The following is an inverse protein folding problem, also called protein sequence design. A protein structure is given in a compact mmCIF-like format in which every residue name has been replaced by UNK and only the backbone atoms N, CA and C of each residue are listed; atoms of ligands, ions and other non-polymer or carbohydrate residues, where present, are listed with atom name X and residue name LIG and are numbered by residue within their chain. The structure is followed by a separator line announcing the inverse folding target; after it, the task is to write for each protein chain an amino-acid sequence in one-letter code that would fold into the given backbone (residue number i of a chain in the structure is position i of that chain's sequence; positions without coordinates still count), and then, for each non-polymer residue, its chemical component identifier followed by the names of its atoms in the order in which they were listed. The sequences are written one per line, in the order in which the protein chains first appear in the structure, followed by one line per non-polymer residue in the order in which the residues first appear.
data_IF_309140792905
#
_entry.id   IF_309140792905
#
_cell.length_a   1.000
_cell.length_b   1.000
_cell.length_c   1.000
_cell.angle_alpha   90.00
_cell.angle_beta   90.00
_cell.angle_gamma   90.00
#
_symmetry.space_group_name_H-M   'P 1'
#
loop_
_entity.id
_entity.type
_entity.pdbx_description
1 polymer ?
#
# COMPACT_ATOMS: atom_id res chain seq x y z
N UNK A 1 1.34 -20.25 23.56
CA UNK A 1 2.14 -19.09 23.55
C UNK A 1 2.08 -17.77 23.54
N UNK A 2 2.26 -16.81 24.14
CA UNK A 2 2.13 -15.03 24.11
C UNK A 2 2.35 -15.00 23.03
N UNK A 3 2.67 -14.35 21.59
CA UNK A 3 3.40 -14.08 20.78
C UNK A 3 4.69 -13.11 21.13
N UNK A 4 5.65 -12.96 21.16
CA UNK A 4 6.89 -12.02 21.68
C UNK A 4 6.62 -10.96 20.66
N UNK A 5 6.13 -10.03 21.82
CA UNK A 5 5.91 -8.67 21.07
C UNK A 5 7.14 -7.49 21.02
N UNK A 6 7.48 -7.12 19.77
CA UNK A 6 8.79 -6.29 19.59
C UNK A 6 8.25 -4.99 19.97
N UNK A 7 8.62 -3.72 20.52
CA UNK A 7 8.35 -2.41 20.61
C UNK A 7 9.24 -1.70 19.89
N UNK A 8 8.33 -0.88 18.64
CA UNK A 8 9.29 -0.47 17.31
C UNK A 8 7.94 0.67 16.86
N UNK A 9 8.75 1.50 16.15
CA UNK A 9 7.84 2.38 15.20
C UNK A 9 6.96 1.74 14.37
N UNK A 10 5.89 2.80 13.88
CA UNK A 10 5.09 2.16 13.38
C UNK A 10 5.77 1.99 11.76
N UNK A 11 6.71 3.03 11.29
CA UNK A 11 7.19 2.45 10.38
C UNK A 11 8.27 1.07 10.10
N UNK A 12 8.81 1.25 10.54
CA UNK A 12 9.55 -0.33 11.14
C UNK A 12 8.34 -1.60 11.08
N UNK A 13 6.99 -1.12 11.74
CA UNK A 13 6.19 -2.06 11.85
C UNK A 13 5.65 -2.89 10.09
N UNK A 14 5.39 -1.38 9.69
CA UNK A 14 5.25 -1.38 8.05
C UNK A 14 6.13 -2.44 7.25
N UNK A 15 7.53 -2.40 7.38
CA UNK A 15 8.62 -2.70 7.09
C UNK A 15 8.87 -4.53 7.33
N UNK A 16 8.35 -4.50 8.79
CA UNK A 16 8.11 -6.12 8.71
C UNK A 16 6.98 -6.83 8.77
N UNK A 17 5.45 -6.01 8.44
CA UNK A 17 4.91 -6.54 7.70
C UNK A 17 5.00 -6.85 6.44
N UNK A 18 5.83 -6.51 5.95
CA UNK A 18 6.07 -6.52 4.51
C UNK A 18 6.79 -7.61 4.57
N UNK A 19 8.11 -7.97 5.03
CA UNK A 19 8.58 -8.65 4.82
C UNK A 19 8.15 -10.43 5.60
N UNK A 20 7.26 -10.30 6.45
CA UNK A 20 6.37 -11.58 6.90
C UNK A 20 5.49 -12.08 5.68
N UNK A 21 4.77 -10.72 5.41
CA UNK A 21 3.92 -11.05 3.60
C UNK A 21 4.69 -11.40 2.83
N UNK A 22 5.76 -11.79 2.72
CA UNK A 22 6.94 -12.60 1.84
C UNK A 22 7.21 -11.36 0.58
N UNK A 23 7.34 -10.21 0.84
CA UNK A 23 7.44 -8.97 0.21
C UNK A 23 9.03 -9.39 -0.31
N UNK A 24 9.76 -9.23 -1.36
CA UNK A 24 10.72 -9.61 -1.93
C UNK A 24 11.98 -8.66 -2.84
N UNK A 25 11.17 -7.74 -3.72
CA UNK A 25 11.21 -6.27 -3.67
C UNK A 25 11.00 -5.56 -3.12
N UNK A 26 12.08 -4.04 -2.82
CA UNK A 26 11.77 -3.17 -2.10
C UNK A 26 12.91 -2.17 -3.33
N UNK A 27 11.80 -0.92 -3.89
CA UNK A 27 12.09 -0.03 -4.57
C UNK A 27 11.96 1.77 -3.68
N UNK A 28 12.80 2.10 -3.45
CA UNK A 28 12.49 3.35 -2.34
C UNK A 28 13.71 4.44 -3.11
N UNK A 29 12.68 5.65 -2.96
CA UNK A 29 13.95 7.18 -2.81
C UNK A 29 13.33 7.82 -1.47
N UNK A 30 14.69 8.28 -0.50
CA UNK A 30 14.32 8.64 0.77
C UNK A 30 13.67 10.44 0.53
N UNK A 31 12.55 10.31 1.41
CA UNK A 31 12.13 11.05 1.86
C UNK A 31 11.28 11.03 3.63
N UNK A 32 11.21 12.56 3.94
CA UNK A 32 10.70 12.26 5.41
C UNK A 32 8.87 12.49 5.14
N UNK A 33 8.26 11.96 5.83
CA UNK A 33 8.82 10.77 7.79
C UNK A 33 8.66 9.00 7.29
N UNK A 34 8.88 9.01 5.93
CA UNK A 34 9.15 7.48 6.21
C UNK A 34 10.03 6.67 5.50
N UNK A 35 11.20 7.50 6.31
CA UNK A 35 12.69 6.74 6.43
C UNK A 35 13.01 5.95 6.58
N UNK A 36 12.63 5.38 8.14
CA UNK A 36 13.40 4.37 8.74
C UNK A 36 12.58 3.05 7.93
N UNK A 37 11.49 3.29 7.34
CA UNK A 37 11.02 1.34 6.24
C UNK A 37 12.05 1.28 5.57
N UNK A 38 12.83 2.39 4.86
CA UNK A 38 14.24 2.31 4.03
C UNK A 38 15.44 1.62 4.49
N UNK A 39 15.57 2.52 5.24
CA UNK A 39 16.83 2.54 6.73
C UNK A 39 16.43 1.06 7.07
N UNK A 40 15.89 0.48 7.50
CA UNK A 40 15.52 -1.31 8.35
C UNK A 40 15.51 -1.89 6.93
N UNK A 41 14.95 -2.10 5.95
CA UNK A 41 14.68 -3.05 4.61
C UNK A 41 16.10 -3.04 4.01
N UNK A 42 16.69 -2.23 4.01
CA UNK A 42 18.26 -2.37 3.34
C UNK A 42 18.98 -3.48 3.70
N UNK A 43 19.11 -3.48 5.08
CA UNK A 43 19.49 -4.78 5.25
C UNK A 43 18.92 -5.98 5.54
N UNK A 44 17.33 -5.95 5.68
CA UNK A 44 16.28 -6.77 6.30
C UNK A 44 16.32 -7.52 5.36
N UNK A 45 15.96 -6.48 3.96
CA UNK A 45 15.46 -7.38 2.67
C UNK A 45 16.47 -8.30 2.16
N UNK A 46 17.68 -7.98 2.05
CA UNK A 46 18.94 -8.89 1.75
C UNK A 46 19.20 -9.86 2.26
N UNK A 47 18.54 -9.98 3.56
CA UNK A 47 19.08 -11.10 4.25
C UNK A 47 17.81 -11.99 4.42
N UNK A 48 16.83 -11.53 4.24
CA UNK A 48 15.47 -12.29 3.92
C UNK A 48 15.39 -13.34 2.51
N UNK A 49 16.82 -12.89 1.40
CA UNK A 49 16.65 -13.50 0.08
C UNK A 49 15.99 -12.77 -1.22
N UNK A 50 15.96 -10.96 -0.87
CA UNK A 50 14.76 -10.25 -1.57
C UNK A 50 15.92 -9.10 -1.75
N UNK A 51 15.27 -8.37 -3.13
CA UNK A 51 16.57 -7.08 -3.57
C UNK A 51 16.02 -5.78 -2.60
N UNK A 52 16.83 -4.76 -2.46
CA UNK A 52 16.84 -3.56 -1.90
C UNK A 52 17.23 -2.57 -3.17
N UNK A 53 16.75 -1.88 -3.49
CA UNK A 53 17.49 -0.44 -4.43
C UNK A 53 16.90 0.59 -4.27
N UNK A 54 17.79 1.53 -3.73
CA UNK A 54 17.73 2.61 -3.52
C UNK A 54 17.37 3.48 -4.96
N UNK A 55 16.43 3.54 -5.24
CA UNK A 55 16.58 4.64 -6.79
C UNK A 55 17.00 5.74 -6.59
N UNK A 56 16.98 6.88 -7.96
CA UNK A 56 17.37 8.03 -8.35
C UNK A 56 15.77 9.31 -7.63
N UNK A 57 14.65 8.27 -8.03
CA UNK A 57 13.58 9.33 -8.26
C UNK A 57 12.25 8.22 -7.61
N UNK A 58 11.79 8.61 -6.79
CA UNK A 58 9.97 8.05 -6.69
C UNK A 58 9.09 7.65 -8.74
N UNK A 59 9.80 8.25 -9.45
CA UNK A 59 8.85 7.87 -10.13
C UNK A 59 10.15 6.57 -10.91
N UNK A 60 11.01 6.41 -11.03
CA UNK A 60 11.77 5.25 -11.15
C UNK A 60 11.43 4.08 -9.95
N UNK A 61 11.38 4.35 -9.08
CA UNK A 61 11.10 3.22 -7.76
C UNK A 61 9.83 3.00 -7.95
N UNK A 62 8.61 3.54 -8.83
CA UNK A 62 7.68 2.91 -8.82
C UNK A 62 7.60 2.23 -10.54
N UNK A 63 8.22 2.48 -11.08
CA UNK A 63 8.32 1.51 -12.46
C UNK A 63 9.19 0.64 -12.35
N UNK A 64 10.07 0.70 -11.60
CA UNK A 64 10.83 -0.68 -10.86
C UNK A 64 9.45 -1.81 -10.07
N UNK A 65 8.60 -1.18 -9.16
CA UNK A 65 7.65 -1.58 -8.95
C UNK A 65 6.74 -2.59 -9.86
N UNK A 66 6.35 -1.97 -10.86
CA UNK A 66 5.80 -2.16 -11.92
C UNK A 66 6.31 -3.23 -12.70
N UNK A 67 7.59 -3.18 -12.78
CA UNK A 67 8.14 -4.25 -13.41
C UNK A 67 8.54 -5.62 -12.74
N UNK A 68 8.77 -5.67 -11.00
CA UNK A 68 8.93 -6.50 -10.31
C UNK A 68 7.58 -7.27 -9.88
N UNK A 69 5.97 -6.29 -10.09
CA UNK A 69 5.14 -6.82 -9.97
C UNK A 69 4.85 -7.48 -11.28
N UNK A 70 5.35 -7.05 -12.84
CA UNK A 70 5.05 -8.32 -13.71
C UNK A 70 5.40 -9.43 -13.68
N UNK A 71 6.50 -9.38 -12.89
CA UNK A 71 7.40 -10.50 -12.78
C UNK A 71 6.66 -11.33 -11.68
N UNK A 72 5.47 -11.16 -11.13
CA UNK A 72 4.51 -11.89 -10.17
C UNK A 72 5.93 -11.83 -8.64
N UNK A 73 6.58 -10.86 -8.16
CA UNK A 73 7.57 -10.92 -7.39
C UNK A 73 6.50 -10.09 -6.76
N UNK A 74 6.27 -10.26 -5.08
CA UNK A 74 5.52 -9.15 -3.72
C UNK A 74 6.60 -8.10 -3.41
N UNK A 75 6.17 -6.88 -4.35
CA UNK A 75 6.87 -5.99 -4.25
C UNK A 75 6.19 -4.30 -3.69
N UNK A 76 7.31 -4.00 -3.06
CA UNK A 76 6.72 -2.30 -2.56
C UNK A 76 7.46 -1.40 -2.62
N UNK A 77 6.94 0.01 -2.61
CA UNK A 77 7.53 1.07 -2.90
C UNK A 77 6.82 2.01 -1.81
N UNK A 78 7.57 2.57 -1.11
CA UNK A 78 7.33 3.98 0.08
C UNK A 78 7.53 5.18 -0.48
N UNK A 79 6.71 6.10 0.33
CA UNK A 79 6.99 7.49 -0.02
C UNK A 79 6.16 8.51 0.72
N UNK A 80 6.34 9.75 0.33
CA UNK A 80 5.29 10.44 1.09
C UNK A 80 5.23 11.44 0.17
N UNK A 81 3.58 11.84 0.37
CA UNK A 81 3.12 13.04 -0.31
C UNK A 81 3.20 13.84 -1.58
N UNK A 82 4.60 14.41 -1.70
CA UNK A 82 5.20 14.92 -2.87
C UNK A 82 5.23 13.91 -3.75
N UNK A 83 6.19 12.91 -3.54
CA UNK A 83 6.62 11.55 -3.93
C UNK A 83 6.01 10.61 -4.33
N UNK A 84 5.13 10.69 -3.60
CA UNK A 84 3.45 9.69 -4.26
C UNK A 84 2.84 10.33 -5.27
N UNK A 85 3.02 11.90 -5.81
CA UNK A 85 1.98 12.80 -6.49
C UNK A 85 3.44 12.33 -8.11
N UNK A 86 4.38 11.85 -7.75
CA UNK A 86 5.50 11.24 -8.86
C UNK A 86 4.85 9.66 -9.34
N UNK A 87 4.43 9.42 -8.38
CA UNK A 87 3.81 8.04 -8.93
C UNK A 87 2.65 7.62 -9.48
N UNK A 88 2.32 8.78 -9.31
CA UNK A 88 0.13 8.36 -10.17
C UNK A 88 0.40 7.44 -11.30
N UNK A 89 1.07 8.02 -12.27
CA UNK A 89 1.17 7.51 -13.35
C UNK A 89 1.64 5.35 -13.58
N UNK A 90 2.55 5.17 -13.03
CA UNK A 90 2.91 4.29 -12.87
C UNK A 90 1.90 3.44 -12.06
N UNK A 91 0.90 3.98 -10.92
CA UNK A 91 -0.21 3.36 -10.20
C UNK A 91 -1.61 3.27 -11.23
N UNK A 92 -1.50 4.32 -11.87
CA UNK A 92 -2.44 4.22 -13.25
C UNK A 92 -2.02 2.87 -14.06
N UNK A 93 -0.77 3.25 -14.51
CA UNK A 93 -0.57 1.80 -15.63
C UNK A 93 -0.77 0.31 -14.43
N UNK A 94 -0.17 0.30 -13.63
CA UNK A 94 -0.44 -0.92 -12.77
C UNK A 94 -1.78 -1.17 -12.63
N UNK A 95 -2.99 -0.34 -12.52
CA UNK A 95 -4.30 -0.85 -12.02
C UNK A 95 -4.93 -1.30 -13.77
N UNK A 96 -3.78 -0.27 -14.59
CA UNK A 96 -5.11 -0.77 -16.00
C UNK A 96 -3.88 -1.91 -16.63
N UNK A 97 -3.04 -2.59 -15.86
CA UNK A 97 -2.46 -3.79 -16.74
C UNK A 97 -2.95 -5.13 -15.55
N UNK A 98 -3.49 -4.56 -14.64
CA UNK A 98 -3.99 -5.80 -13.84
C UNK A 98 -2.63 -5.98 -13.15
N UNK A 99 -1.91 -5.06 -12.65
CA UNK A 99 -0.89 -5.86 -11.80
C UNK A 99 -0.68 -5.30 -10.14
N UNK A 100 -0.32 -6.79 -9.39
CA UNK A 100 -0.17 -5.94 -7.87
C UNK A 100 0.87 -5.10 -7.69
N UNK A 101 0.22 -4.46 -6.53
CA UNK A 101 2.14 -3.93 -6.09
C UNK A 101 1.07 -3.10 -4.73
N UNK A 102 2.10 -2.86 -3.63
CA UNK A 102 2.07 -1.95 -2.26
C UNK A 102 2.54 -0.55 -2.51
N UNK A 103 1.96 -0.22 -2.45
CA UNK A 103 2.41 1.73 -2.20
C UNK A 103 2.32 1.70 -0.84
N UNK A 104 3.70 2.56 0.25
CA UNK A 104 3.02 3.26 1.19
C UNK A 104 3.29 4.59 1.44
N UNK A 105 2.07 5.58 1.33
CA UNK A 105 2.12 7.36 1.99
C UNK A 105 2.16 7.07 3.08
N UNK A 106 3.92 8.07 3.69
CA UNK A 106 3.39 8.14 5.27
C UNK A 106 3.38 9.66 4.51
N UNK A 107 2.00 10.42 4.92
CA UNK A 107 1.38 11.42 4.34
C UNK A 107 2.17 12.58 5.03
N UNK A 108 2.17 13.89 4.70
CA UNK A 108 2.81 14.94 4.89
C UNK A 108 1.90 16.46 4.61
N UNK A 109 2.58 17.72 5.24
CA UNK A 109 1.79 18.83 5.03
C UNK A 109 1.71 19.11 3.73
N UNK A 110 1.04 19.36 3.09
CA UNK A 110 1.12 20.34 1.67
C UNK A 110 0.27 21.59 1.95
N UNK A 111 -0.10 22.07 0.78
CA UNK A 111 0.74 21.71 -0.78
C UNK A 111 1.74 22.10 -1.17
N UNK A 112 2.25 21.51 -2.00
CA UNK A 112 3.78 21.80 -2.79
C UNK A 112 4.81 20.61 -2.03
N UNK A 113 5.56 21.18 -1.96
CA UNK A 113 6.79 20.39 -1.57
C UNK A 113 6.28 20.40 0.44
N UNK A 114 5.73 21.19 0.99
CA UNK A 114 4.59 21.52 2.29
C UNK A 114 5.65 21.39 3.22
N UNK A 115 5.46 20.90 4.15
CA UNK A 115 5.99 20.90 5.42
C UNK A 115 6.04 18.96 6.07
N UNK A 116 7.25 18.75 7.00
CA UNK A 116 7.47 17.30 7.25
C UNK A 116 6.69 16.89 8.15
N UNK A 117 5.66 17.79 8.92
CA UNK A 117 4.53 17.84 9.70
C UNK A 117 3.36 16.78 9.66
N UNK A 118 2.86 15.94 10.42
CA UNK A 118 1.86 15.21 10.07
C UNK A 118 0.87 15.87 9.08
N UNK A 119 -0.14 14.77 8.42
CA UNK A 119 -1.37 15.61 7.60
C UNK A 119 -2.32 14.39 7.71
N UNK A 120 -3.33 14.28 6.65
CA UNK A 120 -4.50 13.42 6.22
C UNK A 120 -4.84 14.19 4.98
N UNK A 121 -3.75 15.22 4.02
CA UNK A 121 -4.38 15.86 2.64
C UNK A 121 -4.30 15.02 1.52
N UNK A 122 -4.03 14.06 1.42
CA UNK A 122 -3.74 13.10 0.38
C UNK A 122 -4.78 12.09 0.45
N UNK A 123 -6.31 12.82 1.06
CA UNK A 123 -7.57 11.60 1.20
C UNK A 123 -7.70 11.53 -0.36
N UNK A 124 -7.95 12.27 -1.11
CA UNK A 124 -8.27 12.30 -2.41
C UNK A 124 -7.72 11.97 -3.59
N UNK A 125 -5.98 11.99 -3.13
CA UNK A 125 -5.20 11.30 -3.88
C UNK A 125 -5.48 10.14 -3.81
N UNK A 126 -5.55 9.50 -2.69
CA UNK A 126 -5.16 7.88 -2.74
C UNK A 126 -6.97 7.23 -3.27
N UNK A 127 -8.16 7.93 -2.50
CA UNK A 127 -9.18 7.07 -2.62
C UNK A 127 -9.80 7.53 -4.20
N UNK A 128 -9.92 8.64 -4.40
CA UNK A 128 -10.03 9.10 -5.86
C UNK A 128 -9.43 8.81 -7.41
N UNK A 129 -7.83 8.76 -6.99
CA UNK A 129 -6.64 8.58 -7.72
C UNK A 129 -6.35 9.67 -8.45
N UNK A 130 -5.15 10.02 -8.53
CA UNK A 130 -4.25 11.51 -9.14
C UNK A 130 -3.76 10.63 -10.04
N UNK A 131 -3.67 9.64 -10.56
CA UNK A 131 -3.21 9.45 -12.11
C UNK A 131 -4.08 9.38 -12.90
N UNK A 132 -3.94 9.16 -14.09
CA UNK A 132 -4.71 8.73 -15.83
C UNK A 132 -6.26 7.31 -15.53
N UNK A 133 -7.04 8.21 -15.86
CA UNK A 133 -8.24 7.30 -15.81
C UNK A 133 -9.29 6.75 -15.06
N UNK A 134 -9.85 6.14 -14.90
CA UNK A 134 -11.01 6.09 -13.86
C UNK A 134 -10.99 4.72 -12.82
N UNK A 135 -9.28 4.24 -12.60
CA UNK A 135 -8.88 3.70 -12.02
C UNK A 135 -9.36 3.46 -10.42
N UNK A 136 -9.34 2.45 -9.80
CA UNK A 136 -9.72 2.49 -8.34
C UNK A 136 -8.76 2.04 -7.35
N UNK A 137 -8.02 1.81 -6.27
CA UNK A 137 -7.03 1.43 -5.61
C UNK A 137 -7.92 1.09 -3.96
N UNK A 138 -7.22 0.04 -3.36
CA UNK A 138 -7.60 -0.43 -2.26
C UNK A 138 -6.88 0.39 -1.37
N UNK A 139 -7.42 1.06 -0.31
CA UNK A 139 -6.43 2.32 1.12
C UNK A 139 -7.10 1.78 1.59
N UNK A 140 -5.96 1.21 2.65
CA UNK A 140 -5.92 1.40 4.20
C UNK A 140 -5.38 1.81 5.20
N UNK A 141 -5.74 2.60 5.90
CA UNK A 141 -5.20 3.33 6.83
C UNK A 141 -4.77 3.30 8.20
N UNK A 142 -3.88 2.71 8.50
CA UNK A 142 -3.67 2.18 10.02
C UNK A 142 -3.55 3.78 10.89
N UNK A 143 -4.17 3.06 12.07
CA UNK A 143 -3.87 4.22 13.42
C UNK A 143 -3.59 3.74 14.80
N UNK A 144 -2.66 2.63 14.57
CA UNK A 144 -1.62 2.23 15.58
C UNK A 144 -0.45 1.50 14.76
N UNK A 145 0.59 0.83 15.64
CA UNK A 145 2.07 0.41 15.15
C UNK A 145 1.10 -1.05 14.68
N UNK A 146 0.42 -1.41 15.16
CA UNK A 146 0.17 -3.21 14.75
C UNK A 146 -0.50 -2.65 14.17
N UNK A 147 -1.75 -2.00 13.59
CA UNK A 147 -2.00 -1.34 12.24
C UNK A 147 -1.35 -1.76 11.12
N UNK A 148 -0.47 -0.55 11.19
CA UNK A 148 1.07 -0.70 10.20
C UNK A 148 1.34 -2.05 10.03
N UNK A 149 1.58 -2.55 10.91
CA UNK A 149 2.34 -4.16 10.36
C UNK A 149 0.42 -5.09 10.10
N UNK A 150 -0.27 -5.68 10.26
CA UNK A 150 -0.95 -5.95 9.80
C UNK A 150 -1.84 -5.49 8.72
N UNK A 151 -2.15 -4.05 8.42
CA UNK A 151 -2.77 -3.73 7.15
C UNK A 151 -1.90 -3.99 6.20
N UNK A 152 -0.82 -3.32 6.81
CA UNK A 152 0.66 -3.92 5.53
C UNK A 152 0.65 -5.26 4.75
N UNK A 153 1.14 -5.99 5.71
CA UNK A 153 0.98 -7.80 5.70
C UNK A 153 -0.31 -8.21 4.41
N UNK A 154 -1.53 -7.53 4.96
CA UNK A 154 -2.64 -7.90 4.28
C UNK A 154 -3.44 -7.23 2.90
N UNK A 155 -2.09 -6.20 2.71
CA UNK A 155 -2.34 -5.51 1.51
C UNK A 155 -1.51 -6.19 0.72
N UNK A 156 -0.41 -6.97 0.54
CA UNK A 156 -0.14 -7.85 -0.47
C UNK A 156 -0.97 -9.83 -0.66
N UNK A 157 -1.89 -10.00 0.23
CA UNK A 157 -2.87 -10.90 -0.01
C UNK A 157 -3.95 -9.94 -0.74
N UNK A 158 -4.02 -8.64 -0.75
CA UNK A 158 -5.08 -8.28 -1.30
C UNK A 158 -4.92 -7.38 -2.68
N UNK A 159 -3.56 -7.01 -2.79
CA UNK A 159 -2.75 -6.66 -4.29
C UNK A 159 -2.68 -7.62 -4.95
N UNK A 160 -2.46 -9.11 -4.74
CA UNK A 160 -2.51 -10.16 -5.37
C UNK A 160 -3.91 -10.96 -6.05
N UNK A 161 -4.47 -10.60 -5.19
CA UNK A 161 -6.29 -11.33 -4.96
C UNK A 161 -7.03 -10.54 -6.29
N UNK A 162 -7.14 -9.39 -6.21
CA UNK A 162 -7.41 -8.18 -7.09
C UNK A 162 -6.22 -7.79 -8.19
N UNK A 163 -5.05 -8.48 -8.17
CA UNK A 163 -4.08 -7.79 -9.77
C UNK A 163 -4.51 -6.19 -9.40
N UNK A 164 -3.69 -5.77 -8.44
CA UNK A 164 -4.45 -4.37 -8.62
C UNK A 164 -3.46 -3.56 -7.22
N UNK A 165 -3.34 -2.37 -7.59
CA UNK A 165 -2.53 -1.50 -6.35
C UNK A 165 -3.11 -1.38 -5.22
N UNK A 166 -2.57 -1.41 -4.22
CA UNK A 166 -3.28 -1.23 -2.71
C UNK A 166 -2.29 -0.01 -2.13
N UNK A 167 -2.79 1.13 -1.47
CA UNK A 167 -2.10 1.91 -0.74
C UNK A 167 -2.05 1.60 0.66
N UNK A 168 -1.07 2.09 1.37
CA UNK A 168 -1.38 2.12 3.12
C UNK A 168 -0.93 3.33 3.23
N UNK A 169 -2.10 4.18 3.72
CA UNK A 169 -2.31 5.55 3.61
C UNK A 169 -2.08 5.83 5.42
N UNK A 170 -0.39 5.94 5.76
CA UNK A 170 -0.31 6.66 6.96
C UNK A 170 -0.08 8.11 7.07
N UNK A 171 0.54 8.32 8.05
CA UNK A 171 0.75 10.13 8.76
C UNK A 171 2.24 10.03 10.07
N UNK A 172 2.59 11.11 9.51
CA UNK A 172 4.12 11.20 10.07
C UNK A 172 3.98 10.72 11.79
N UNK A 173 2.51 10.90 12.49
CA UNK A 173 2.44 10.71 13.88
C UNK A 173 2.33 8.83 13.56
N UNK A 174 1.54 8.27 12.82
CA UNK A 174 1.56 7.12 13.66
C UNK A 174 2.73 6.06 13.19
N UNK A 175 3.70 7.28 11.58
CA UNK A 175 4.64 5.95 11.43
C UNK A 175 5.98 5.97 12.74
N UNK A 176 6.10 7.33 13.15
CA UNK A 176 7.26 7.97 14.14
C UNK A 176 6.65 7.14 15.78
N UNK A 177 5.45 7.51 16.01
CA UNK A 177 5.05 6.47 17.23
C UNK A 177 5.95 4.95 17.32
N UNK A 178 6.01 5.04 19.19
CA UNK A 178 6.62 3.58 19.09
C UNK A 178 5.42 2.50 19.76
N UNK A 179 5.06 1.55 19.64
CA UNK A 179 3.85 0.39 20.64
C UNK A 179 4.38 -0.46 20.43
N UNK A 180 4.49 -1.85 21.40
CA UNK A 180 4.41 -3.60 21.21
C UNK A 180 3.77 -3.88 20.37
N UNK A 181 4.05 -4.19 19.31
CA UNK A 181 4.06 -5.20 18.10
C UNK A 181 3.78 -6.80 18.33
N UNK A 182 2.68 -7.16 17.95
CA UNK A 182 2.99 -9.15 17.89
C UNK A 182 3.14 -9.09 16.40
N UNK A 183 3.96 -10.40 15.73
CA UNK A 183 4.52 -10.21 14.41
C UNK A 183 3.55 -12.05 14.05
N UNK A 184 3.02 -11.92 13.13
CA UNK A 184 2.57 -12.76 12.20
C UNK A 184 3.53 -13.88 12.09
N UNK A 185 3.22 -15.40 12.13
CA UNK A 185 4.66 -16.57 11.23
C UNK A 185 4.57 -15.85 9.37
N UNK A 186 6.22 -15.49 9.24
CA UNK A 186 6.43 -15.10 8.22
C UNK A 186 5.91 -16.20 7.15
N UNK A 187 4.70 -15.56 5.76
CA UNK A 187 4.75 -16.46 4.64
C UNK A 187 5.40 -17.12 3.97
N UNK A 188 5.45 -18.44 3.38
CA UNK A 188 6.48 -19.22 2.68
C UNK A 188 6.70 -18.36 1.17
N UNK A 189 7.14 -18.22 0.26
CA UNK A 189 7.29 -17.49 -1.36
C UNK A 189 6.41 -18.81 -1.93
N UNK A 190 5.46 -18.36 -2.54
CA UNK A 190 4.55 -19.30 -3.38
C UNK A 190 5.43 -19.43 -4.39
N UNK A 191 6.62 -19.71 -5.58
CA UNK A 191 6.67 -19.91 -6.56
C UNK A 191 5.90 -20.25 -7.90
N UNK A 192 4.36 -20.46 -7.60
CA UNK A 192 3.21 -20.56 -8.19
C UNK A 192 2.49 -19.50 -8.56
N UNK A 193 2.77 -18.68 -7.37
CA UNK A 193 2.17 -17.48 -7.40
C UNK A 193 1.69 -16.78 -8.53
N UNK A 194 0.60 -16.77 -9.00
CA UNK A 194 0.68 -15.78 -10.29
C UNK A 194 0.82 -16.52 -11.65
N UNK A 195 1.13 -17.79 -11.35
CA UNK A 195 1.59 -18.63 -12.41
C UNK A 195 1.10 -18.22 -13.79
N UNK A 196 -0.56 -18.04 -13.49
CA UNK A 196 -1.00 -17.87 -14.83
C UNK A 196 -0.78 -16.73 -15.78
N UNK A 197 -0.62 -15.15 -15.29
CA UNK A 197 -0.44 -14.27 -15.78
C UNK A 197 1.44 -13.52 -15.98
N UNK A 198 2.14 -13.93 -14.78
CA UNK A 198 3.04 -13.33 -14.69
C UNK A 198 4.52 -13.75 -15.94
N UNK A 199 5.24 -12.51 -16.03
CA UNK A 199 6.20 -12.72 -17.48
C UNK A 199 7.74 -12.82 -16.31
N UNK A 200 8.04 -14.72 -16.31
CA UNK A 200 9.05 -15.06 -16.01
C UNK A 200 9.39 -15.52 -17.05
N UNK A 201 9.84 -15.06 -18.42
CA UNK A 201 10.23 -15.71 -19.76
C UNK A 201 9.20 -16.62 -20.44
N UNK A 202 9.62 -16.52 -21.72
CA UNK A 202 8.41 -17.58 -22.63
C UNK A 202 8.56 -18.96 -21.97
N UNK A 203 9.79 -19.91 -22.52
CA UNK A 203 9.96 -21.23 -22.76
C UNK A 203 9.05 -21.46 -23.81
N UNK A 204 8.50 -23.19 -23.05
CA UNK A 204 7.80 -23.56 -24.35
C UNK A 204 6.15 -23.15 -24.16
N UNK A 205 5.91 -21.78 -23.15
CA UNK A 205 4.48 -21.57 -23.52
C UNK A 205 3.91 -20.16 -24.31
N UNK A 206 2.99 -20.33 -24.75
CA UNK A 206 2.23 -18.99 -25.45
C UNK A 206 2.90 -17.73 -24.59
N UNK A 207 3.19 -16.81 -25.76
CA UNK A 207 2.84 -15.62 -25.11
C UNK A 207 1.71 -14.79 -24.03
N UNK A 208 2.42 -14.03 -23.50
CA UNK A 208 1.78 -13.79 -22.22
C UNK A 208 2.07 -12.18 -22.51
N UNK A 209 0.77 -10.97 -22.38
CA UNK A 209 0.96 -9.85 -22.47
C UNK A 209 0.39 -8.95 -21.27
N UNK A 210 1.15 -8.24 -20.71
CA UNK A 210 0.37 -7.32 -19.84
C UNK A 210 0.61 -6.01 -20.58
N UNK A 211 -0.34 -5.29 -20.60
CA UNK A 211 -0.59 -3.85 -21.55
C UNK A 211 -1.53 -3.00 -20.56
N UNK A 212 -1.60 -1.97 -20.43
CA UNK A 212 -2.62 -0.50 -20.53
C UNK A 212 -2.91 0.33 -21.77
N UNK A 213 -2.42 0.04 -23.01
CA UNK A 213 -2.62 0.40 -23.83
C UNK A 213 -3.30 -0.43 -24.81
N UNK A 214 -4.68 -0.44 -25.28
CA UNK A 214 -5.26 -0.32 -26.24
C UNK A 214 -6.22 0.19 -27.36
N UNK A 215 -5.60 -0.28 -28.82
CA UNK A 215 -5.60 0.64 -29.70
C UNK A 215 -6.78 -0.16 -30.56
N UNK A 216 -7.17 -1.03 -30.64
CA UNK A 216 -8.18 -1.42 -31.12
C UNK A 216 -10.24 -1.17 -30.73
N UNK A 217 -10.89 -0.96 -32.03
CA UNK A 217 -12.42 -0.37 -31.64
C UNK A 217 -12.39 -1.13 -30.05
N UNK A 218 -13.36 -1.16 -29.41
CA UNK A 218 -14.20 -1.44 -28.05
C UNK A 218 -13.16 -1.88 -26.98
N UNK A 219 -11.83 -2.30 -27.60
CA UNK A 219 -11.06 -2.81 -26.40
C UNK A 219 -10.67 -2.13 -25.24
N UNK A 220 -10.49 -0.72 -25.18
CA UNK A 220 -10.47 -0.18 -24.14
C UNK A 220 -11.89 0.16 -23.07
N UNK A 221 -12.65 -0.32 -23.97
CA UNK A 221 -13.94 -0.34 -23.62
C UNK A 221 -14.38 -1.41 -22.90
N UNK A 222 -14.29 -2.52 -23.16
CA UNK A 222 -14.07 -4.03 -22.59
C UNK A 222 -13.29 -3.81 -21.62
N UNK A 223 -11.96 -3.47 -21.42
CA UNK A 223 -11.06 -3.53 -20.44
C UNK A 223 -11.65 -2.68 -19.09
N UNK A 224 -12.58 -1.62 -19.67
CA UNK A 224 -12.94 -0.83 -18.53
C UNK A 224 -14.31 -1.44 -17.77
N UNK A 225 -15.10 -2.37 -18.68
CA UNK A 225 -15.94 -3.24 -18.02
C UNK A 225 -15.18 -4.19 -17.11
N UNK A 226 -14.66 -4.50 -17.65
CA UNK A 226 -13.36 -5.84 -16.75
C UNK A 226 -13.38 -5.27 -15.49
N UNK A 227 -12.75 -4.00 -15.49
CA UNK A 227 -12.36 -3.27 -14.20
C UNK A 227 -13.20 -2.82 -13.25
N UNK A 228 -14.36 -2.50 -14.18
CA UNK A 228 -15.55 -1.98 -13.21
C UNK A 228 -16.32 -3.15 -12.58
N UNK A 229 -16.31 -4.37 -12.93
CA UNK A 229 -16.40 -5.25 -12.38
C UNK A 229 -15.23 -5.99 -10.96
N UNK A 230 -14.44 -5.51 -11.40
CA UNK A 230 -13.16 -5.49 -10.08
C UNK A 230 -13.59 -4.84 -9.31
N UNK A 231 -13.57 -3.71 -9.22
CA UNK A 231 -13.55 -2.90 -8.29
C UNK A 231 -14.94 -2.58 -7.58
N UNK A 232 -15.82 -3.42 -8.08
CA UNK A 232 -17.48 -3.52 -7.77
C UNK A 232 -17.08 -5.16 -6.42
N UNK A 233 -16.46 -5.93 -6.93
CA UNK A 233 -15.91 -6.94 -6.38
C UNK A 233 -14.96 -6.31 -5.08
N UNK A 234 -13.83 -5.44 -5.49
CA UNK A 234 -13.40 -5.05 -3.97
C UNK A 234 -14.06 -4.31 -2.88
N UNK A 235 -15.49 -3.72 -3.45
CA UNK A 235 -16.07 -3.18 -2.37
C UNK A 235 -16.50 -3.95 -1.11
N UNK A 236 -16.04 -5.37 -1.07
CA UNK A 236 -16.21 -5.66 0.04
C UNK A 236 -15.23 -6.13 0.94
N UNK A 237 -14.45 -5.57 0.60
CA UNK A 237 -12.74 -4.83 1.52
C UNK A 237 -13.16 -4.01 2.15
N UNK A 238 -14.27 -3.16 2.33
CA UNK A 238 -14.65 -2.09 2.85
C UNK A 238 -14.57 -2.17 4.19
N UNK A 239 -13.72 -1.27 5.03
CA UNK A 239 -14.20 -1.61 7.02
C UNK A 239 -13.96 -0.31 7.49
N UNK A 240 -15.13 -0.63 8.82
CA UNK A 240 -15.36 0.57 9.57
C UNK A 240 -15.68 0.11 11.03
N UNK A 241 -15.08 0.43 12.10
CA UNK A 241 -15.87 0.71 13.18
C UNK A 241 -17.16 1.58 13.55
N UNK A 242 -18.06 1.18 13.98
CA UNK A 242 -19.14 1.98 14.60
C UNK A 242 -19.26 1.83 15.83
N UNK A 243 -17.98 3.26 16.33
CA UNK A 243 -17.72 3.49 17.78
C UNK A 243 -19.02 4.20 18.57
N UNK A 244 -19.61 3.84 19.77
CA UNK A 244 -20.74 4.49 20.45
C UNK A 244 -21.35 5.51 19.28
N UNK A 245 -22.15 4.95 18.55
CA UNK A 245 -22.89 5.57 17.47
C UNK A 245 -24.41 5.46 17.54
N UNK A 246 -24.98 4.82 18.67
CA UNK A 246 -26.53 3.89 18.99
C UNK A 246 -27.02 5.36 19.01
N UNK A 247 -26.90 6.25 19.84
CA UNK A 247 -27.56 6.93 20.47
C UNK A 247 -26.72 8.43 20.13
N UNK A 248 -26.10 8.51 19.02
CA UNK A 248 -25.38 9.61 18.59
C UNK A 248 -26.42 11.05 18.05
N UNK A 249 -26.71 11.86 18.25
CA UNK A 249 -26.79 12.99 17.57
C UNK A 249 -26.26 13.77 16.92
N UNK A 250 -24.76 13.24 16.80
CA UNK A 250 -23.26 14.22 15.87
C UNK A 250 -22.63 12.66 15.50
N UNK A 251 -22.45 12.32 14.02
CA UNK A 251 -21.21 11.32 13.96
C UNK A 251 -20.01 11.73 13.03
N UNK A 252 -19.14 11.65 13.81
CA UNK A 252 -18.07 12.26 13.27
C UNK A 252 -16.86 10.26 12.08
N UNK A 253 -16.40 11.05 11.41
CA UNK A 253 -16.00 10.37 10.38
C UNK A 253 -14.37 10.50 10.51
N UNK A 254 -14.02 9.50 10.78
CA UNK A 254 -12.00 9.81 10.59
C UNK A 254 -11.81 8.83 10.84
N UNK A 255 -10.20 8.59 10.23
CA UNK A 255 -9.19 7.20 10.12
C UNK A 255 -8.02 7.22 10.51
N UNK A 256 -7.31 6.40 10.25
CA UNK A 256 -5.44 6.60 10.69
C UNK A 256 -5.80 7.38 12.35
N UNK A 257 -4.75 8.35 12.56
CA UNK A 257 -4.20 8.87 13.72
C UNK A 257 -5.43 9.74 13.84
N UNK A 258 -6.05 10.22 13.56
CA UNK A 258 -7.25 11.48 13.91
C UNK A 258 -8.35 9.95 14.19
N UNK A 259 -8.51 9.18 13.70
CA UNK A 259 -9.40 8.32 13.82
C UNK A 259 -9.63 7.86 15.77
N UNK A 260 -7.96 7.65 16.01
CA UNK A 260 -7.64 7.62 17.34
C UNK A 260 -8.05 8.36 18.34
N UNK A 261 -7.57 9.47 18.04
CA UNK A 261 -7.75 10.61 18.87
C UNK A 261 -9.17 11.01 18.83
N UNK A 262 -10.26 11.28 17.56
CA UNK A 262 -11.55 10.96 18.27
C UNK A 262 -11.89 10.06 19.14
N UNK A 263 -11.71 8.55 18.62
CA UNK A 263 -12.69 7.89 20.02
C UNK A 263 -12.00 8.01 20.99
N UNK A 264 -10.74 8.28 21.83
CA UNK A 264 -9.96 9.07 22.75
C UNK A 264 -11.22 10.12 23.13
N UNK A 265 -11.45 11.60 22.33
CA UNK A 265 -12.23 12.10 22.86
C UNK A 265 -13.39 12.21 22.96
N UNK A 266 -14.49 11.26 22.17
CA UNK A 266 -15.42 10.83 22.16
C UNK A 266 -15.50 10.15 23.75
N UNK A 267 -14.72 8.88 24.06
CA UNK A 267 -14.95 8.53 25.60
C UNK A 267 -14.61 9.50 26.46
N UNK A 268 -13.98 10.56 26.58
CA UNK A 268 -13.81 11.30 27.52
C UNK A 268 -14.92 12.56 27.70
N UNK A 269 -15.60 12.85 26.50
CA UNK A 269 -17.35 13.46 26.49
C UNK A 269 -18.42 12.22 27.03
N UNK A 270 -18.05 11.01 26.81
CA UNK A 270 -18.80 10.10 27.24
C UNK A 270 -19.15 10.06 28.80
N UNK A 271 -17.71 9.88 29.43
CA UNK A 271 -17.84 10.06 30.77
C UNK A 271 -18.05 10.75 31.83
#
# INVERSE_FOLDING_TARGET
MSAKRIFIKGNEAIAHGALDAGCRCYFGYPITPQNDIPEMLSSAMPAAGGEFVQAESEVASANMLLGAAACGVRAMTTSSSPGVSLMQEAISYMAGSDLPGVVVNMNRGGPGLGDIGPSQGDYFQSVKGGGHGDYRTLVLAPGSCQECYDLTFEAFELAFKYRNPVLILGDAIVGQMKEPVARREALPIDPAEGAEWKLTGRGQRAPRILKSLFLDDGALAGQNIRLRDKYAAMAAEVRYEAFETADAELVVVAYGSIGRIVKSTVRALRA
#
